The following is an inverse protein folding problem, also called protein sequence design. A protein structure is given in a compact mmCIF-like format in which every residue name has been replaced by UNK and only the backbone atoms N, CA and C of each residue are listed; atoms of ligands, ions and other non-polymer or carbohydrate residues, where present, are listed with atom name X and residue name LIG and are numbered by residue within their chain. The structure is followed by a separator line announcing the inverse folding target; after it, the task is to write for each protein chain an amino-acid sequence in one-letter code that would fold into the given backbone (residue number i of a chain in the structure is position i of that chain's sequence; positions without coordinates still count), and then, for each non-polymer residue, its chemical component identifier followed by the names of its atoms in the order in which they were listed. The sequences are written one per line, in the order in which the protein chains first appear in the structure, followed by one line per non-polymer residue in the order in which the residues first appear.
data_IF_427828929600
#
_entry.id   IF_427828929600
#
_cell.length_a   1.000
_cell.length_b   1.000
_cell.length_c   1.000
_cell.angle_alpha   90.00
_cell.angle_beta   90.00
_cell.angle_gamma   90.00
#
_symmetry.space_group_name_H-M   'P 1'
#
loop_
_entity.id
_entity.type
_entity.pdbx_description
1 polymer ?
#
# COMPACT_ATOMS: atom_id res chain seq x y z
N UNK A 1 10.15 -1.88 7.90
CA UNK A 1 9.32 -2.96 7.49
C UNK A 1 9.04 -4.48 7.49
N UNK A 2 9.01 -4.75 8.73
CA UNK A 2 8.51 -5.90 9.45
C UNK A 2 6.91 -6.13 9.94
N UNK A 3 5.87 -5.02 10.17
CA UNK A 3 4.78 -5.61 10.79
C UNK A 3 3.72 -5.25 9.55
N UNK A 4 4.20 -4.20 7.98
CA UNK A 4 3.64 -4.68 6.70
C UNK A 4 3.19 -6.07 6.55
N UNK A 5 3.92 -6.91 6.32
CA UNK A 5 3.78 -8.16 6.11
C UNK A 5 3.49 -8.86 6.99
N UNK A 6 3.43 -8.83 7.90
CA UNK A 6 2.38 -9.26 8.64
C UNK A 6 1.02 -9.19 8.67
N UNK A 7 0.63 -7.75 8.36
CA UNK A 7 -0.50 -7.24 9.21
C UNK A 7 -1.67 -8.02 7.71
N UNK A 8 -0.79 -7.76 6.34
CA UNK A 8 -1.74 -8.52 5.41
C UNK A 8 -2.13 -9.64 5.20
N UNK A 9 -1.52 -10.81 5.94
CA UNK A 9 -1.80 -12.25 6.49
C UNK A 9 -2.69 -12.28 6.95
N UNK A 10 -2.81 -11.14 8.23
CA UNK A 10 -3.57 -11.22 9.45
C UNK A 10 -5.44 -10.64 9.29
N UNK A 11 -5.11 -9.58 8.25
CA UNK A 11 -6.44 -9.40 6.84
C UNK A 11 -7.10 -10.14 6.38
N UNK A 12 -6.26 -11.76 5.69
CA UNK A 12 -6.58 -12.34 4.68
C UNK A 12 -7.86 -13.25 5.36
N UNK A 13 -8.40 -13.77 6.46
CA UNK A 13 -9.62 -14.67 6.54
C UNK A 13 -11.01 -13.26 6.93
N UNK A 14 -10.82 -12.08 6.69
CA UNK A 14 -11.98 -10.76 6.94
C UNK A 14 -11.67 -10.18 5.37
N UNK A 15 -11.11 -10.39 4.22
CA UNK A 15 -11.17 -10.16 2.88
C UNK A 15 -12.54 -10.73 2.20
N UNK A 16 -13.69 -10.09 2.17
CA UNK A 16 -14.35 -9.97 1.03
C UNK A 16 -14.36 -9.55 -0.33
N UNK A 17 -15.24 -10.19 -0.97
CA UNK A 17 -15.12 -9.37 -2.62
C UNK A 17 -15.16 -7.92 -2.46
N UNK A 18 -16.06 -7.28 -1.48
CA UNK A 18 -16.07 -5.88 -1.30
C UNK A 18 -15.36 -4.91 -0.88
N UNK A 19 -14.57 -5.78 -0.32
CA UNK A 19 -13.42 -4.93 0.61
C UNK A 19 -12.15 -5.10 -0.90
N UNK A 20 -12.33 -6.25 -1.76
CA UNK A 20 -11.18 -5.61 -2.72
C UNK A 20 -11.60 -5.52 -3.59
N UNK A 21 -13.09 -5.12 -4.28
CA UNK A 21 -13.41 -4.33 -4.89
C UNK A 21 -12.98 -2.24 -4.62
N UNK A 22 -13.73 -2.32 -3.46
CA UNK A 22 -13.08 -1.21 -2.42
C UNK A 22 -11.71 -0.54 -3.08
N UNK A 23 -10.11 -1.80 -2.54
CA UNK A 23 -9.14 -1.78 -3.07
C UNK A 23 -8.48 -1.48 -4.34
N UNK A 24 -9.36 -2.04 -5.33
CA UNK A 24 -9.25 -1.91 -6.50
C UNK A 24 -9.60 -0.65 -7.31
N UNK A 25 -10.46 0.00 -6.44
CA UNK A 25 -11.11 1.52 -6.73
C UNK A 25 -10.01 2.07 -6.23
N UNK A 26 -9.39 2.40 -5.06
CA UNK A 26 -8.94 3.10 -4.54
C UNK A 26 -7.20 2.92 -5.19
N UNK A 27 -6.76 1.97 -5.71
CA UNK A 27 -5.37 1.51 -6.43
C UNK A 27 -5.80 2.37 -7.97
N UNK A 28 -7.08 2.60 -8.73
CA UNK A 28 -7.44 3.10 -9.65
C UNK A 28 -6.90 4.35 -9.43
N UNK A 29 -7.59 5.07 -8.23
CA UNK A 29 -7.48 6.61 -8.25
C UNK A 29 -5.61 6.99 -8.06
N UNK A 30 -4.86 6.06 -7.62
CA UNK A 30 -3.79 5.63 -6.82
C UNK A 30 -3.00 6.13 -8.64
N UNK A 31 -3.47 5.33 -9.58
CA UNK A 31 -3.03 4.96 -10.68
C UNK A 31 -3.00 6.50 -11.47
N UNK A 32 -4.19 7.25 -11.62
CA UNK A 32 -4.66 8.57 -12.28
C UNK A 32 -3.34 9.61 -11.54
N UNK A 33 -3.87 9.52 -9.92
CA UNK A 33 -2.69 10.42 -9.13
C UNK A 33 -0.97 10.02 -9.94
N UNK A 34 -0.61 9.20 -10.42
CA UNK A 34 0.41 8.74 -10.63
C UNK A 34 0.90 9.21 -12.14
N UNK A 35 -0.33 8.65 -13.06
CA UNK A 35 -0.44 9.45 -14.34
C UNK A 35 -0.55 10.94 -14.78
N UNK A 36 -0.89 11.56 -13.79
CA UNK A 36 -1.14 12.76 -13.73
C UNK A 36 -0.39 13.56 -12.84
N UNK A 37 0.89 12.87 -12.81
CA UNK A 37 2.44 13.40 -11.85
C UNK A 37 1.39 14.03 -10.75
N UNK A 38 0.42 14.08 -10.38
CA UNK A 38 -0.28 14.68 -8.99
C UNK A 38 0.25 13.98 -7.38
N UNK A 39 1.72 14.68 -6.98
CA UNK A 39 2.67 13.42 -5.70
C UNK A 39 1.45 13.60 -4.52
N UNK A 40 0.64 14.41 -4.07
CA UNK A 40 -0.44 14.82 -3.18
C UNK A 40 -1.35 13.59 -3.46
N UNK A 41 -2.16 13.57 -4.25
CA UNK A 41 -2.92 12.14 -4.45
C UNK A 41 -2.42 11.25 -4.92
N UNK A 42 -1.30 10.44 -5.17
CA UNK A 42 -0.66 9.40 -5.33
C UNK A 42 -0.39 9.34 -3.88
N UNK A 43 0.51 10.11 -2.92
CA UNK A 43 0.74 9.75 -1.29
C UNK A 43 -0.10 9.33 -0.88
N UNK A 44 -1.57 10.31 -0.96
CA UNK A 44 -2.94 10.02 -0.27
C UNK A 44 -3.39 8.68 -0.29
N UNK A 45 -3.86 8.09 -1.36
CA UNK A 45 -4.44 7.23 -2.03
C UNK A 45 -3.05 5.66 -2.00
N UNK A 46 -1.97 6.11 -1.80
CA UNK A 46 -1.23 4.63 -1.23
C UNK A 46 -1.25 4.18 -0.27
N UNK A 47 -1.59 5.47 1.43
CA UNK A 47 -1.45 4.97 2.09
C UNK A 47 -2.89 4.69 2.91
N UNK A 48 -3.77 5.45 1.78
CA UNK A 48 -5.55 4.44 1.69
C UNK A 48 -4.88 3.37 1.60
N UNK A 49 -4.64 2.70 0.72
CA UNK A 49 -4.49 1.24 0.52
C UNK A 49 -4.09 0.65 1.04
N UNK A 50 -2.95 0.85 1.58
CA UNK A 50 -2.61 0.09 2.88
C UNK A 50 -3.16 -0.12 4.49
N UNK A 51 -3.92 1.12 4.77
CA UNK A 51 -4.50 1.37 5.61
C UNK A 51 -6.28 0.67 5.48
N UNK A 52 -6.74 1.10 4.57
CA UNK A 52 -8.06 -0.49 3.98
C UNK A 52 -7.85 -1.16 4.16
N UNK A 53 -6.89 -2.03 3.85
CA UNK A 53 -6.30 -3.61 4.14
C UNK A 53 -6.11 -3.77 5.55
N UNK A 54 -5.18 -3.12 6.30
CA UNK A 54 -4.64 -3.31 7.32
C UNK A 54 -5.22 -2.93 8.71
N UNK A 55 -6.65 -1.97 8.38
CA UNK A 55 -7.79 -2.01 9.14
C UNK A 55 -8.37 -3.39 9.38
N UNK A 56 -8.55 -4.67 8.62
CA UNK A 56 -9.06 -5.86 8.80
C UNK A 56 -8.27 -7.43 9.45
N UNK A 57 -6.54 -6.92 9.72
CA UNK A 57 -5.77 -7.24 10.30
C UNK A 57 -6.06 -7.21 11.79
N UNK A 58 -6.83 -6.67 12.63
CA UNK A 58 -7.55 -6.60 14.10
C UNK A 58 -6.18 -6.71 14.96
N UNK A 59 -5.19 -6.03 14.35
CA UNK A 59 -3.79 -5.38 14.99
C UNK A 59 -3.56 -3.92 15.16
N UNK A 60 -4.56 -3.64 16.67
CA UNK A 60 -4.82 -2.17 16.88
C UNK A 60 -3.41 -1.72 17.17
N UNK A 61 -2.56 -1.97 18.07
CA UNK A 61 -1.24 -1.69 18.29
C UNK A 61 -0.20 -1.79 16.90
N UNK A 62 0.12 -2.80 15.59
CA UNK A 62 0.80 -2.18 14.81
C UNK A 62 -0.05 -1.40 13.98
N UNK A 63 -0.87 -1.30 13.74
CA UNK A 63 -1.81 -0.31 13.15
C UNK A 63 -1.46 0.95 13.69
N UNK A 64 -1.38 1.24 14.70
CA UNK A 64 -0.98 2.50 15.29
C UNK A 64 0.82 3.16 14.98
N UNK A 65 1.57 1.94 15.07
CA UNK A 65 2.61 2.14 14.48
C UNK A 65 2.78 2.73 13.19
N UNK A 66 2.24 1.71 12.22
CA UNK A 66 2.35 1.81 11.11
C UNK A 66 2.05 3.39 10.73
N UNK A 67 0.50 4.14 11.28
CA UNK A 67 0.01 4.75 10.60
C UNK A 67 1.30 6.20 11.31
N UNK A 68 1.64 6.25 12.57
CA UNK A 68 3.03 6.77 13.12
C UNK A 68 4.28 7.05 12.16
N UNK A 69 4.78 5.48 11.56
CA UNK A 69 5.58 5.68 10.63
C UNK A 69 4.88 6.47 9.13
N UNK A 70 4.16 6.57 8.93
CA UNK A 70 3.54 7.05 7.87
C UNK A 70 3.38 8.58 8.12
N UNK A 71 2.81 9.28 9.20
CA UNK A 71 2.73 10.51 9.96
C UNK A 71 4.12 10.99 9.25
N UNK A 72 5.05 10.74 9.69
CA UNK A 72 6.63 11.10 9.94
C UNK A 72 7.21 11.14 8.46
N UNK A 73 6.69 9.95 7.56
CA UNK A 73 7.13 9.66 5.86
C UNK A 73 6.54 10.32 4.75
N UNK A 74 5.28 10.99 5.33
CA UNK A 74 3.98 11.49 4.50
C UNK A 74 4.89 12.90 3.71
N UNK A 75 5.60 13.52 4.78
CA UNK A 75 6.28 14.87 3.61
C UNK A 75 7.49 14.49 2.52
N UNK A 76 8.47 13.56 3.09
CA UNK A 76 9.30 12.51 2.78
C UNK A 76 9.01 12.55 1.18
N UNK A 77 7.91 11.29 1.34
CA UNK A 77 7.27 10.41 0.39
C UNK A 77 6.59 11.41 -0.75
N UNK A 78 6.04 12.52 -0.52
CA UNK A 78 5.66 13.57 -1.42
C UNK A 78 6.50 14.09 -1.84
N UNK A 79 7.67 14.75 -1.43
CA UNK A 79 8.78 15.54 -1.83
C UNK A 79 9.74 14.30 -2.90
N UNK A 80 9.83 13.53 -2.70
CA UNK A 80 10.63 12.41 -3.77
C UNK A 80 9.45 12.37 -5.16
N UNK A 81 8.23 11.78 -4.63
CA UNK A 81 7.57 11.71 -5.81
C UNK A 81 7.09 12.99 -6.68
N UNK A 82 7.36 14.08 -6.19
CA UNK A 82 7.85 15.50 -7.17
C UNK A 82 8.81 15.30 -7.81
N UNK A 83 9.91 14.71 -7.45
CA UNK A 83 10.63 14.94 -8.14
C UNK A 83 10.82 13.28 -9.04
N UNK A 84 10.44 12.16 -8.38
CA UNK A 84 10.40 10.89 -9.50
C UNK A 84 9.48 11.46 -10.74
N UNK A 85 9.73 11.70 -11.96
CA UNK A 85 8.68 11.99 -12.72
C UNK A 85 8.41 10.41 -13.60
N UNK A 86 8.27 9.67 -12.64
CA UNK A 86 7.95 8.28 -12.55
C UNK A 86 6.16 8.36 -13.44
N UNK A 87 5.89 7.54 -14.56
CA UNK A 87 4.75 7.42 -15.28
C UNK A 87 4.20 5.93 -15.05
N UNK A 88 5.09 5.55 -14.17
CA UNK A 88 4.51 3.94 -13.75
C UNK A 88 3.74 3.68 -12.67
N UNK A 89 2.72 3.23 -12.79
CA UNK A 89 1.80 2.75 -11.92
C UNK A 89 2.32 1.31 -10.90
N UNK A 90 2.26 1.71 -9.52
CA UNK A 90 2.63 0.76 -8.69
C UNK A 90 2.30 -0.66 -8.73
N UNK A 91 2.74 -1.27 -9.19
CA UNK A 91 2.76 -2.69 -10.48
C UNK A 91 2.09 -3.48 -8.78
N UNK A 92 2.36 -3.59 -7.74
CA UNK A 92 3.27 -4.38 -6.92
C UNK A 92 1.30 -4.36 -6.08
N UNK A 93 0.68 -3.25 -5.93
CA UNK A 93 -0.77 -3.30 -5.58
C UNK A 93 -1.56 -4.15 -6.33
N UNK A 94 -1.65 -4.36 -7.66
CA UNK A 94 -2.13 -5.43 -8.53
C UNK A 94 -1.70 -6.72 -8.24
N UNK A 95 -0.66 -7.09 -7.73
CA UNK A 95 -0.25 -8.26 -7.46
C UNK A 95 -0.68 -8.67 -5.93
N UNK A 96 -0.79 -7.95 -5.15
CA UNK A 96 -1.47 -7.77 -3.39
C UNK A 96 -2.39 -8.11 -4.16
N UNK A 97 -3.38 -7.10 -4.81
CA UNK A 97 -5.12 -7.64 -5.44
C UNK A 97 -5.25 -8.86 -5.90
N UNK A 98 -3.92 -9.84 -6.65
CA UNK A 98 -4.21 -10.66 -7.00
C UNK A 98 -4.16 -11.76 -5.85
N UNK A 99 -3.58 -11.52 -5.19
CA UNK A 99 -2.98 -12.69 -4.38
C UNK A 99 -4.47 -12.81 -3.08
N UNK A 100 -4.99 -11.25 -2.40
CA UNK A 100 -6.34 -11.53 -1.77
C UNK A 100 -7.24 -12.14 -2.59
N UNK A 101 -7.25 -12.04 -3.56
CA UNK A 101 -8.24 -12.64 -4.92
C UNK A 101 -8.08 -14.47 -4.89
N UNK A 102 -7.27 -15.13 -4.64
CA UNK A 102 -6.84 -16.29 -4.92
C UNK A 102 -6.50 -16.77 -3.14
N UNK A 103 -6.85 -15.69 -2.08
CA UNK A 103 -6.45 -16.74 -0.68
C UNK A 103 -5.03 -16.70 -0.78
N UNK A 104 -4.30 -16.54 -1.19
CA UNK A 104 -2.52 -16.64 -1.50
C UNK A 104 -1.90 -16.24 -0.31
N UNK A 105 -2.21 -16.11 0.81
CA UNK A 105 -1.22 -16.02 2.30
C UNK A 105 0.13 -15.80 1.65
N UNK A 106 1.11 -16.52 1.20
CA UNK A 106 2.49 -16.78 1.07
C UNK A 106 2.53 -15.50 -0.18
N UNK A 107 2.02 -15.48 -0.98
CA UNK A 107 1.89 -14.47 -1.78
C UNK A 107 1.80 -13.00 -1.62
N UNK A 108 0.71 -12.88 -0.70
CA UNK A 108 -0.02 -12.01 -0.34
C UNK A 108 1.56 -11.49 0.64
N UNK A 109 2.12 -12.25 1.14
CA UNK A 109 3.12 -11.46 2.45
C UNK A 109 4.29 -11.29 1.14
N UNK A 110 4.77 -11.76 0.28
CA UNK A 110 5.72 -11.23 -0.70
C UNK A 110 5.53 -10.36 -1.03
N UNK A 111 4.27 -9.85 -2.17
CA UNK A 111 3.61 -8.84 -2.33
C UNK A 111 3.85 -7.52 -1.67
N UNK A 112 2.81 -8.08 -0.27
CA UNK A 112 3.03 -6.66 0.42
C UNK A 112 4.64 -6.15 1.24
N UNK A 113 5.57 -7.43 1.07
CA UNK A 113 7.24 -6.96 1.58
C UNK A 113 7.49 -6.20 0.39
N UNK A 114 7.52 -6.62 -0.74
CA UNK A 114 8.31 -6.19 -1.66
C UNK A 114 7.79 -4.55 -2.36
N UNK A 115 6.48 -4.32 -2.21
CA UNK A 115 5.56 -3.34 -2.19
C UNK A 115 6.65 -2.09 -1.25
N UNK A 116 6.43 -2.41 -0.20
CA UNK A 116 7.16 -1.63 0.77
C UNK A 116 8.95 -1.35 1.08
N UNK A 117 9.30 -2.51 0.57
CA UNK A 117 10.71 -2.43 0.60
C UNK A 117 11.54 -1.52 -0.96
N UNK A 118 10.54 -1.73 -1.76
CA UNK A 118 10.64 -0.75 -3.23
C UNK A 118 10.08 0.70 -2.56
N UNK A 119 9.14 1.03 -2.06
CA UNK A 119 8.83 2.23 -1.54
C UNK A 119 10.44 3.17 -0.62
N UNK A 120 10.63 1.75 -0.11
CA UNK A 120 11.78 2.53 1.45
C UNK A 120 13.10 2.74 0.63
N UNK A 121 13.45 2.04 -1.06
CA UNK A 121 14.51 1.84 -1.59
C UNK A 121 14.62 3.47 -1.80
N UNK A 122 13.52 3.49 -2.53
CA UNK A 122 13.44 5.06 -3.50
C UNK A 122 13.50 6.23 -2.20
N UNK A 123 12.91 6.08 -1.00
CA UNK A 123 13.29 6.95 -0.20
C UNK A 123 15.42 7.22 0.68
N UNK A 124 15.65 6.09 0.53
CA UNK A 124 17.02 5.68 1.04
C UNK A 124 18.28 6.86 0.01
N UNK A 125 17.81 6.76 -1.11
CA UNK A 125 18.64 7.36 -2.45
C UNK A 125 18.97 6.19 -3.41
#
# INVERSE_FOLDING_TARGET
ALFAPDMAPRALPRVYFALIDRLTAINALNHEGAMSQNAVAYVRTNLEFHRTLYLRAQSPAMLAICETVWLQLGPTMRSLYDKLRRRDAPQHHRIILAALRAGDEPGLRLAVRTDVTQGLRHLAG
#
